data_IF_537435753150
#
_entry.id   IF_537435753150
#
_cell.length_a   1.000
_cell.length_b   1.000
_cell.length_c   1.000
_cell.angle_alpha   90.00
_cell.angle_beta   90.00
_cell.angle_gamma   90.00
#
_symmetry.space_group_name_H-M   'P 1'
#
loop_
_entity.id
_entity.type
_entity.pdbx_description
1 polymer ?
#
# COMPACT_ATOMS: atom_id res chain seq x y z
N UNK A 1 -33.83 -33.78 -23.62
CA UNK A 1 -34.47 -32.85 -22.82
C UNK A 1 -33.52 -31.54 -22.40
N UNK A 2 -34.02 -30.20 -23.67
CA UNK A 2 -32.83 -29.34 -23.26
C UNK A 2 -33.40 -28.19 -22.51
N UNK A 3 -32.53 -27.80 -20.81
CA UNK A 3 -32.74 -27.21 -20.16
C UNK A 3 -32.54 -25.79 -20.79
N UNK A 4 -33.63 -24.76 -20.75
CA UNK A 4 -33.60 -23.24 -21.10
C UNK A 4 -32.97 -22.56 -19.83
N UNK A 5 -32.15 -22.06 -19.89
CA UNK A 5 -31.73 -20.98 -18.69
C UNK A 5 -32.42 -20.05 -18.71
N UNK A 6 -33.90 -20.05 -17.22
CA UNK A 6 -34.24 -18.81 -17.12
C UNK A 6 -33.17 -17.63 -16.46
N UNK A 7 -33.69 -16.40 -16.82
CA UNK A 7 -33.20 -15.60 -16.30
C UNK A 7 -33.47 -14.89 -14.66
N UNK A 8 -33.30 -14.87 -14.19
CA UNK A 8 -34.00 -14.87 -12.44
C UNK A 8 -33.60 -13.02 -11.91
N UNK A 9 -34.79 -12.35 -12.34
CA UNK A 9 -34.63 -10.91 -11.23
C UNK A 9 -33.44 -10.84 -10.23
N UNK A 10 -32.40 -9.93 -9.45
CA UNK A 10 -31.94 -10.09 -8.06
C UNK A 10 -33.16 -10.06 -7.05
N UNK A 11 -32.57 -10.78 -6.58
CA UNK A 11 -33.51 -11.42 -5.10
C UNK A 11 -32.54 -11.42 -3.81
N UNK A 12 -32.84 -10.94 -2.61
CA UNK A 12 -32.05 -10.97 -1.30
C UNK A 12 -33.03 -12.25 -0.12
N UNK A 13 -32.58 -12.78 0.61
CA UNK A 13 -33.53 -13.28 1.43
C UNK A 13 -33.06 -12.90 3.06
N UNK A 14 -33.54 -13.06 3.82
CA UNK A 14 -33.43 -12.72 4.85
C UNK A 14 -33.97 -14.37 6.38
N UNK A 15 -33.29 -14.52 6.92
CA UNK A 15 -33.58 -15.38 8.13
C UNK A 15 -34.13 -15.23 8.96
N UNK A 16 -35.74 -15.62 9.27
CA UNK A 16 -36.33 -14.63 9.86
C UNK A 16 -36.22 -15.32 11.72
N UNK A 17 -37.28 -15.43 12.32
CA UNK A 17 -37.17 -15.46 13.82
C UNK A 17 -37.49 -16.79 14.05
N UNK A 18 -37.88 -17.62 13.03
CA UNK A 18 -37.95 -18.90 13.14
C UNK A 18 -36.82 -19.78 12.33
N UNK A 19 -35.79 -19.20 11.97
CA UNK A 19 -34.81 -19.57 11.60
C UNK A 19 -34.99 -20.14 9.75
N UNK A 20 -36.08 -19.61 9.03
CA UNK A 20 -36.56 -20.02 8.09
C UNK A 20 -36.24 -18.42 7.08
N UNK A 21 -35.87 -19.14 5.75
CA UNK A 21 -35.57 -18.12 4.59
C UNK A 21 -36.60 -17.64 4.22
N UNK A 22 -37.00 -16.13 4.13
CA UNK A 22 -37.97 -14.83 3.74
C UNK A 22 -37.41 -13.81 2.61
N UNK A 23 -37.97 -13.50 1.67
CA UNK A 23 -37.33 -12.87 0.67
C UNK A 23 -37.23 -11.24 1.26
N UNK A 24 -36.21 -10.68 0.94
CA UNK A 24 -36.05 -9.35 1.60
C UNK A 24 -37.00 -8.10 0.26
N UNK A 25 -38.09 -7.88 0.97
CA UNK A 25 -38.73 -6.94 -0.03
C UNK A 25 -38.13 -5.39 -0.39
N UNK A 26 -38.23 -4.76 -1.63
CA UNK A 26 -37.17 -3.99 -1.58
C UNK A 26 -35.98 -4.09 -1.94
N UNK A 27 -35.26 -5.51 -1.97
CA UNK A 27 -33.70 -5.40 -2.52
C UNK A 27 -33.65 -4.39 -3.90
N UNK A 28 -32.83 -3.81 -3.95
CA UNK A 28 -32.16 -3.19 -5.18
C UNK A 28 -31.00 -3.71 -5.41
N UNK A 29 -30.08 -4.34 -6.07
CA UNK A 29 -29.07 -4.63 -5.86
C UNK A 29 -28.03 -3.80 -6.53
N UNK A 30 -27.06 -3.45 -5.03
CA UNK A 30 -26.41 -2.27 -5.62
C UNK A 30 -24.95 -2.46 -6.86
N UNK A 31 -25.75 -1.42 -7.91
CA UNK A 31 -24.38 -2.27 -8.75
C UNK A 31 -23.12 -1.53 -9.02
N UNK A 32 -22.36 -2.45 -8.13
CA UNK A 32 -20.89 -2.34 -7.60
C UNK A 32 -20.48 -2.31 -9.50
N UNK A 33 -20.06 -0.77 -9.50
CA UNK A 33 -19.15 -0.63 -10.84
C UNK A 33 -18.30 -1.68 -11.75
N UNK A 34 -18.65 -2.48 -12.57
CA UNK A 34 -17.73 -3.48 -13.03
C UNK A 34 -16.14 -3.46 -13.02
N UNK A 35 -15.11 -3.67 -12.23
CA UNK A 35 -14.05 -3.98 -11.90
C UNK A 35 -13.40 -3.66 -10.49
N UNK A 36 -12.05 -4.39 -10.17
CA UNK A 36 -11.52 -3.71 -9.30
C UNK A 36 -11.40 -2.40 -8.15
N UNK A 37 -11.69 -1.98 -7.45
CA UNK A 37 -11.84 -1.05 -7.07
C UNK A 37 -10.51 -0.58 -7.51
N UNK A 38 -10.58 0.89 -8.01
CA UNK A 38 -9.23 1.86 -8.27
C UNK A 38 -8.35 1.82 -7.19
N UNK A 39 -7.81 0.57 -6.85
CA UNK A 39 -6.45 1.65 -5.85
C UNK A 39 -5.77 2.73 -6.09
N UNK A 40 -5.72 3.61 -5.45
CA UNK A 40 -4.60 5.11 -5.73
C UNK A 40 -3.28 4.39 -6.02
N UNK A 41 -2.67 4.68 -6.71
CA UNK A 41 -1.32 4.28 -7.36
C UNK A 41 -0.51 5.18 -5.82
N UNK A 42 0.41 4.34 -5.05
CA UNK A 42 1.67 4.53 -4.06
C UNK A 42 2.18 5.77 -4.84
N UNK A 43 1.90 6.92 -3.66
CA UNK A 43 2.47 8.12 -3.81
C UNK A 43 3.43 8.48 -2.61
N UNK A 44 5.17 8.45 -2.58
CA UNK A 44 5.76 8.39 -1.52
C UNK A 44 5.40 9.94 -1.19
N UNK A 45 5.19 10.88 -1.57
CA UNK A 45 4.78 12.12 -1.50
C UNK A 45 3.62 12.47 -0.42
N UNK A 46 2.52 12.13 -1.00
CA UNK A 46 1.07 11.97 0.08
C UNK A 46 1.11 11.04 0.73
N UNK A 47 1.98 9.60 0.37
CA UNK A 47 1.37 8.43 1.26
C UNK A 47 1.80 8.36 2.81
N UNK A 48 3.00 9.06 3.21
CA UNK A 48 3.92 9.12 3.97
C UNK A 48 4.30 10.84 4.74
N UNK A 49 3.84 10.44 5.91
CA UNK A 49 4.71 11.62 6.25
C UNK A 49 5.65 11.67 6.76
N UNK A 50 6.63 12.94 6.21
CA UNK A 50 8.16 13.64 6.89
C UNK A 50 8.79 12.82 7.92
N UNK A 51 7.62 12.97 9.31
CA UNK A 51 8.02 12.41 10.72
C UNK A 51 8.52 10.92 10.71
N UNK A 52 7.31 9.79 9.44
CA UNK A 52 7.71 8.53 9.25
C UNK A 52 9.21 8.42 8.54
N UNK A 53 9.11 9.57 7.65
CA UNK A 53 10.36 9.18 6.66
C UNK A 53 11.72 9.23 7.62
N UNK A 54 11.75 9.95 8.42
CA UNK A 54 12.38 10.42 9.27
C UNK A 54 12.63 9.45 10.58
N UNK A 55 11.97 8.71 10.94
CA UNK A 55 11.68 7.71 11.96
C UNK A 55 12.91 6.30 11.55
N UNK A 56 12.23 5.99 9.88
CA UNK A 56 12.34 4.77 9.51
C UNK A 56 13.83 4.92 8.84
N UNK A 57 14.07 6.47 8.65
CA UNK A 57 15.74 6.61 8.02
C UNK A 57 16.83 6.06 9.27
N UNK A 58 15.97 6.85 10.48
CA UNK A 58 17.22 7.00 11.63
C UNK A 58 16.98 6.46 12.24
N UNK A 59 16.13 4.47 12.22
CA UNK A 59 16.05 3.64 12.53
C UNK A 59 16.65 2.74 11.55
N UNK A 60 16.83 3.09 10.13
CA UNK A 60 17.61 2.19 8.95
C UNK A 60 18.89 2.17 9.32
N UNK A 61 19.43 3.72 9.45
CA UNK A 61 21.05 3.97 9.07
C UNK A 61 21.86 3.75 10.78
N UNK A 62 20.51 3.63 11.86
CA UNK A 62 21.59 3.55 13.36
C UNK A 62 21.84 1.95 13.22
N UNK A 63 21.16 0.96 12.37
CA UNK A 63 22.06 -0.32 12.26
C UNK A 63 23.08 -0.50 11.11
N UNK A 64 23.35 0.34 10.23
CA UNK A 64 24.56 0.90 9.20
C UNK A 64 24.82 1.76 8.87
N UNK A 65 25.60 2.65 8.56
CA UNK A 65 25.97 3.86 8.33
C UNK A 65 25.68 3.90 6.44
N UNK A 66 25.92 2.56 5.90
CA UNK A 66 25.90 2.82 4.24
C UNK A 66 25.12 1.46 3.72
N UNK A 67 24.93 1.74 2.66
CA UNK A 67 23.85 0.41 1.77
C UNK A 67 24.38 0.42 0.76
N UNK A 68 23.86 -0.70 -0.30
CA UNK A 68 24.05 -0.89 -1.41
C UNK A 68 22.43 -0.97 -2.00
N UNK A 69 22.09 -0.84 -2.99
CA UNK A 69 20.95 -0.70 -3.56
C UNK A 69 20.01 -1.89 -2.79
N UNK A 70 20.33 -2.95 -2.96
CA UNK A 70 19.43 -3.91 -2.68
C UNK A 70 19.29 -4.00 -0.96
N UNK A 71 20.32 -3.96 -0.69
CA UNK A 71 20.11 -3.95 0.69
C UNK A 71 19.42 -2.85 1.62
N UNK A 72 19.40 -1.23 0.82
CA UNK A 72 18.98 -0.47 1.11
C UNK A 72 17.23 -0.80 0.99
N UNK A 73 16.69 -1.20 -0.05
CA UNK A 73 15.46 -1.73 -0.57
C UNK A 73 15.25 -2.48 0.69
N UNK A 74 14.99 -3.91 1.12
CA UNK A 74 15.24 -4.72 1.81
C UNK A 74 14.72 -4.30 3.62
N UNK A 75 16.12 -3.26 3.61
CA UNK A 75 15.79 -2.20 5.09
C UNK A 75 14.67 -1.66 4.63
N UNK A 76 15.22 -0.61 3.85
CA UNK A 76 13.39 0.43 4.40
C UNK A 76 12.16 -0.55 3.77
N UNK A 77 11.98 -1.63 3.45
CA UNK A 77 10.60 -2.27 3.42
C UNK A 77 10.56 -2.78 5.06
N UNK A 78 11.45 -3.13 5.81
CA UNK A 78 11.14 -3.56 7.28
C UNK A 78 10.99 -2.11 7.87
N UNK A 79 12.11 -1.50 7.82
CA UNK A 79 12.10 0.24 8.81
C UNK A 79 10.50 0.73 8.37
N UNK A 80 10.20 1.12 7.47
CA UNK A 80 9.24 1.63 7.13
C UNK A 80 7.64 0.47 7.39
N UNK A 81 7.85 -1.01 7.54
CA UNK A 81 6.60 -1.33 8.02
C UNK A 81 6.79 -1.07 9.75
N UNK A 82 7.80 -1.15 10.42
CA UNK A 82 7.82 -0.85 11.48
C UNK A 82 7.28 0.44 12.08
N UNK A 83 7.28 1.57 11.32
CA UNK A 83 6.58 2.59 11.45
C UNK A 83 5.39 3.01 10.54
N UNK A 84 4.29 1.50 10.38
CA UNK A 84 3.45 1.52 10.26
C UNK A 84 2.63 1.44 8.64
N UNK A 85 3.69 2.15 7.84
CA UNK A 85 3.87 1.61 6.19
C UNK A 85 4.21 0.81 5.60
N UNK A 86 3.26 -0.04 5.09
CA UNK A 86 3.44 -1.25 3.96
C UNK A 86 3.90 -1.01 2.73
N UNK A 87 5.22 -1.11 2.79
CA UNK A 87 5.67 -1.27 0.99
C UNK A 87 6.32 -2.75 0.66
N UNK A 88 5.97 -2.42 -0.96
CA UNK A 88 6.29 -3.55 -1.88
C UNK A 88 7.57 -3.39 -2.78
N UNK A 89 8.38 -3.78 -3.03
CA UNK A 89 9.69 -3.95 -3.61
C UNK A 89 9.35 -2.22 -4.80
N UNK A 90 7.96 -2.64 -6.09
CA UNK A 90 7.74 -1.44 -6.43
C UNK A 90 7.98 -0.23 -6.00
N UNK A 91 7.30 -0.03 -4.85
CA UNK A 91 6.82 1.26 -3.73
C UNK A 91 8.48 1.34 -3.30
N UNK A 92 9.39 0.76 -2.99
CA UNK A 92 10.28 0.86 -2.71
C UNK A 92 11.62 1.65 -3.48
N UNK A 93 11.46 0.89 -4.69
CA UNK A 93 12.14 1.90 -6.17
C UNK A 93 11.64 3.07 -6.24
N UNK A 94 10.43 3.68 -5.77
CA UNK A 94 9.68 4.71 -6.06
C UNK A 94 10.07 5.91 -4.80
N UNK A 95 10.22 5.41 -3.46
CA UNK A 95 10.62 5.56 -2.08
C UNK A 95 11.97 6.53 -2.39
N UNK A 96 12.74 5.16 -2.74
CA UNK A 96 14.51 5.75 -2.75
C UNK A 96 14.55 6.49 -4.03
N UNK A 97 13.91 6.88 -5.46
CA UNK A 97 13.91 7.37 -5.97
C UNK A 97 13.14 9.23 -5.57
N UNK A 98 12.56 9.16 -4.55
CA UNK A 98 11.78 10.21 -3.70
C UNK A 98 13.00 10.89 -3.07
N UNK A 99 13.21 9.90 -2.25
CA UNK A 99 14.61 10.23 -0.47
C UNK A 99 15.59 11.03 -1.20
N UNK A 100 16.02 10.44 -2.75
CA UNK A 100 16.94 10.87 -3.21
C UNK A 100 17.12 12.19 -3.52
N UNK A 101 15.94 12.53 -4.54
CA UNK A 101 15.55 13.75 -5.14
C UNK A 101 15.28 14.76 -4.34
N UNK A 102 14.75 14.73 -2.58
CA UNK A 102 15.34 15.36 -1.08
C UNK A 102 16.06 15.87 -0.79
N UNK A 103 17.09 14.93 -1.21
CA UNK A 103 18.52 14.46 -0.93
C UNK A 103 18.24 14.40 0.27
N UNK A 104 17.67 13.30 0.92
CA UNK A 104 17.23 12.57 2.53
C UNK A 104 18.51 11.44 2.40
N UNK A 105 18.78 10.49 1.33
CA UNK A 105 19.57 9.59 0.98
C UNK A 105 20.54 10.25 0.01
N UNK A 106 22.27 10.27 -0.14
CA UNK A 106 22.55 10.97 -1.01
C UNK A 106 23.91 9.29 -1.36
N UNK A 107 24.70 9.28 -2.43
CA UNK A 107 25.31 8.27 -2.77
C UNK A 107 26.14 9.01 -3.31
N UNK A 108 27.46 9.59 -2.25
CA UNK A 108 28.62 9.77 -2.47
C UNK A 108 29.66 9.55 -3.33
N UNK A 109 29.72 8.07 -3.40
CA UNK A 109 30.80 7.24 -3.99
C UNK A 109 30.68 6.48 -5.71
N UNK A 110 28.97 6.82 -6.00
CA UNK A 110 28.34 6.13 -6.90
C UNK A 110 27.93 4.49 -6.33
N UNK A 111 28.34 4.02 -5.14
CA UNK A 111 28.17 2.67 -4.66
C UNK A 111 27.12 2.40 -3.49
N UNK A 112 27.16 3.37 -2.84
CA UNK A 112 26.51 3.15 -1.60
C UNK A 112 25.74 3.82 -1.51
N UNK A 113 25.11 4.08 -0.25
CA UNK A 113 23.87 5.52 -0.32
C UNK A 113 23.81 5.57 1.19
N UNK A 114 23.92 6.52 1.93
CA UNK A 114 24.10 7.03 3.04
C UNK A 114 23.18 8.43 3.27
N UNK A 115 22.50 8.46 4.71
CA UNK A 115 21.69 9.26 5.27
C UNK A 115 22.10 10.58 5.56
N UNK A 116 21.59 11.74 5.38
CA UNK A 116 21.93 12.82 5.42
C UNK A 116 20.93 13.40 6.12
N UNK A 117 20.28 13.88 7.69
CA UNK A 117 19.72 13.86 8.64
C UNK A 117 19.69 15.80 7.92
N UNK A 118 20.03 16.39 7.21
CA UNK A 118 20.29 17.67 7.20
C UNK A 118 19.50 17.66 5.82
N UNK A 119 18.29 17.92 5.90
CA UNK A 119 17.24 17.56 4.63
C UNK A 119 15.94 18.51 4.48
N UNK A 120 15.70 19.26 3.46
CA UNK A 120 15.02 19.81 3.59
C UNK A 120 13.45 19.06 2.84
N UNK A 121 11.81 18.79 3.45
CA UNK A 121 10.90 18.35 2.57
C UNK A 121 10.55 19.00 1.92
#
# INVERSE_FOLDING_TARGET
MHIRAMDFEPFAFRINDRALPELAEGYKPEVRKPGRPSVEKFDPYKDISEPQHRAALEAAFALKEEYGYKELEDTLIKTYLAEGVRLNHQNAVALITMLRNKRMIVQENGRKYSFKPDYHY
#
